data_IF_135192421596
#
_entry.id   IF_135192421596
#
_cell.length_a   1.000
_cell.length_b   1.000
_cell.length_c   1.000
_cell.angle_alpha   90.00
_cell.angle_beta   90.00
_cell.angle_gamma   90.00
#
_symmetry.space_group_name_H-M   'P 1'
#
loop_
_entity.id
_entity.type
_entity.pdbx_description
1 polymer ?
#
# COMPACT_ATOMS: atom_id res chain seq x y z
N UNK A 1 -26.95 1.25 -37.56
CA UNK A 1 -26.25 1.68 -36.44
C UNK A 1 -26.01 0.69 -35.12
N UNK A 2 -25.14 -0.59 -35.65
CA UNK A 2 -25.03 -1.36 -35.44
C UNK A 2 -23.12 -2.05 -35.54
N UNK A 3 -22.18 -1.32 -35.02
CA UNK A 3 -21.35 -2.20 -35.21
C UNK A 3 -20.46 -1.27 -34.23
N UNK A 4 -19.54 -1.67 -33.74
CA UNK A 4 -17.83 -1.66 -32.79
C UNK A 4 -18.24 -1.87 -31.33
N UNK A 5 -18.51 -3.05 -31.40
CA UNK A 5 -18.47 -3.48 -30.00
C UNK A 5 -17.74 -4.91 -29.98
N UNK A 6 -16.11 -4.75 -29.75
CA UNK A 6 -15.34 -6.10 -29.69
C UNK A 6 -15.19 -6.12 -28.43
N UNK A 7 -14.89 -7.54 -28.03
CA UNK A 7 -14.22 -8.18 -26.44
C UNK A 7 -13.69 -8.70 -26.34
N UNK A 8 -12.39 -7.31 -26.72
CA UNK A 8 -10.91 -7.28 -26.81
C UNK A 8 -10.76 -7.46 -24.82
N UNK A 9 -10.56 -6.61 -23.87
CA UNK A 9 -10.98 -6.56 -22.68
C UNK A 9 -11.07 -7.98 -21.96
N UNK A 10 -11.81 -8.81 -22.19
CA UNK A 10 -12.05 -10.37 -21.11
C UNK A 10 -11.00 -11.09 -22.05
N UNK A 11 -10.78 -11.67 -23.40
CA UNK A 11 -10.00 -12.63 -23.75
C UNK A 11 -8.34 -12.23 -23.73
N UNK A 12 -8.19 -10.37 -23.45
CA UNK A 12 -6.81 -10.30 -22.75
C UNK A 12 -6.48 -10.41 -21.51
N UNK A 13 -7.90 -10.25 -20.87
CA UNK A 13 -7.90 -10.88 -19.15
C UNK A 13 -7.80 -12.63 -19.02
N UNK A 14 -8.69 -13.16 -19.79
CA UNK A 14 -8.40 -14.30 -19.33
C UNK A 14 -7.01 -15.05 -19.97
N UNK A 15 -6.53 -14.40 -21.16
CA UNK A 15 -5.31 -14.64 -21.39
C UNK A 15 -3.98 -14.80 -19.92
N UNK A 16 -4.20 -13.59 -19.78
CA UNK A 16 -3.60 -12.96 -18.77
C UNK A 16 -3.63 -13.80 -17.41
N UNK A 17 -4.52 -13.91 -17.30
CA UNK A 17 -4.90 -14.80 -16.21
C UNK A 17 -4.94 -16.40 -16.39
N UNK A 18 -4.61 -16.86 -17.52
CA UNK A 18 -4.29 -18.42 -17.57
C UNK A 18 -3.14 -18.27 -18.12
N UNK A 19 -2.49 -17.36 -18.53
CA UNK A 19 -0.86 -17.34 -18.97
C UNK A 19 -0.05 -16.74 -17.21
N UNK A 20 -0.59 -16.18 -16.18
CA UNK A 20 -0.64 -16.16 -14.67
C UNK A 20 -0.69 -17.23 -14.13
N UNK A 21 -1.25 -17.92 -14.28
CA UNK A 21 -2.13 -19.19 -13.85
C UNK A 21 -2.95 -18.72 -12.27
N UNK A 22 -3.73 -17.85 -12.57
CA UNK A 22 -4.41 -17.20 -11.73
C UNK A 22 -5.49 -17.88 -11.45
N UNK A 23 -6.32 -17.89 -10.09
CA UNK A 23 -7.38 -19.01 -9.66
C UNK A 23 -8.19 -19.18 -10.55
N UNK A 24 -8.99 -20.01 -11.04
CA UNK A 24 -10.03 -20.26 -11.54
C UNK A 24 -11.59 -19.09 -10.75
N UNK A 25 -11.65 -19.09 -9.99
CA UNK A 25 -12.62 -18.16 -9.68
C UNK A 25 -12.41 -16.99 -10.07
N UNK A 26 -10.93 -16.06 -10.33
CA UNK A 26 -10.83 -15.23 -10.79
C UNK A 26 -11.74 -14.76 -12.39
N UNK A 27 -11.24 -16.22 -13.24
CA UNK A 27 -11.72 -16.29 -14.19
C UNK A 27 -13.62 -16.24 -14.75
N UNK A 28 -13.77 -16.27 -13.45
CA UNK A 28 -15.26 -16.20 -13.15
C UNK A 28 -15.93 -14.41 -13.48
N UNK A 29 -15.24 -14.03 -11.90
CA UNK A 29 -15.44 -12.69 -12.14
C UNK A 29 -14.96 -11.87 -13.10
N UNK A 30 -13.73 -12.12 -13.87
CA UNK A 30 -13.37 -11.36 -15.05
C UNK A 30 -14.43 -11.35 -16.13
N UNK A 31 -15.35 -12.44 -16.29
CA UNK A 31 -16.17 -12.81 -17.33
C UNK A 31 -17.47 -11.33 -17.06
N UNK A 32 -17.58 -11.20 -15.99
CA UNK A 32 -18.92 -10.09 -15.88
C UNK A 32 -18.23 -8.59 -15.86
N UNK A 33 -17.38 -8.40 -15.72
CA UNK A 33 -16.38 -7.05 -15.64
C UNK A 33 -16.74 -6.16 -17.40
N UNK A 34 -17.37 -5.25 -17.53
CA UNK A 34 -17.81 -4.16 -18.67
C UNK A 34 -16.60 -3.11 -17.99
N UNK A 35 -15.00 -3.55 -18.83
CA UNK A 35 -14.37 -2.56 -18.86
C UNK A 35 -14.39 -1.38 -19.85
N UNK A 36 -14.32 -0.64 -19.52
CA UNK A 36 -14.74 0.73 -20.50
C UNK A 36 -13.19 1.16 -20.84
N UNK A 37 -12.84 0.89 -21.61
CA UNK A 37 -11.55 1.55 -22.54
C UNK A 37 -10.98 3.06 -22.67
N UNK A 38 -10.44 2.93 -21.42
CA UNK A 38 -9.40 4.18 -21.39
C UNK A 38 -8.02 4.25 -21.88
N UNK A 39 -7.67 5.60 -22.47
CA UNK A 39 -6.59 5.82 -23.74
C UNK A 39 -5.46 5.12 -23.30
N UNK A 40 -4.72 4.18 -23.92
CA UNK A 40 -3.66 3.70 -23.46
C UNK A 40 -2.57 4.31 -23.81
N UNK A 41 -2.10 5.32 -23.58
CA UNK A 41 -0.53 6.06 -23.95
C UNK A 41 0.58 5.11 -23.42
N UNK A 42 1.26 4.52 -24.00
CA UNK A 42 2.17 3.40 -23.72
C UNK A 42 3.84 3.46 -24.38
N UNK A 43 4.62 3.06 -23.00
CA UNK A 43 6.13 3.03 -22.79
C UNK A 43 5.93 1.19 -23.05
N UNK A 44 6.70 0.95 -23.89
CA UNK A 44 7.30 -0.69 -24.23
C UNK A 44 6.51 -1.61 -24.61
N UNK A 45 5.87 -2.83 -25.14
CA UNK A 45 5.59 -3.89 -25.20
C UNK A 45 5.32 -4.48 -23.88
N UNK A 46 6.20 -4.81 -22.90
CA UNK A 46 5.85 -5.67 -21.61
C UNK A 46 5.38 -4.87 -20.41
N UNK A 47 5.69 -3.80 -20.20
CA UNK A 47 5.59 -2.80 -19.33
C UNK A 47 3.39 -2.50 -19.34
N UNK A 48 3.26 -2.65 -20.61
CA UNK A 48 1.27 -2.06 -20.59
C UNK A 48 1.09 -3.62 -20.16
N UNK A 49 1.57 -5.15 -20.52
CA UNK A 49 1.13 -5.93 -19.74
C UNK A 49 0.90 -6.25 -18.82
N UNK A 50 2.34 -6.25 -17.90
CA UNK A 50 2.30 -6.38 -16.35
C UNK A 50 1.91 -5.13 -15.83
N UNK A 51 1.32 -4.12 -16.23
CA UNK A 51 0.60 -3.08 -15.32
C UNK A 51 -0.73 -3.14 -15.27
N UNK A 52 -1.72 -4.04 -16.83
CA UNK A 52 -2.37 -4.02 -16.91
C UNK A 52 -3.06 -5.62 -16.13
N UNK A 53 -2.26 -6.61 -15.54
CA UNK A 53 -2.27 -7.23 -15.09
C UNK A 53 -2.31 -7.33 -13.66
N UNK A 54 -1.59 -6.24 -13.36
CA UNK A 54 -1.49 -5.67 -11.58
C UNK A 54 -2.66 -5.12 -11.83
N UNK A 55 -3.21 -4.09 -12.41
CA UNK A 55 -4.49 -3.20 -11.90
C UNK A 55 -5.97 -4.57 -12.37
N UNK A 56 -5.94 -5.18 -12.30
CA UNK A 56 -7.16 -6.47 -13.18
C UNK A 56 -7.16 -7.27 -11.84
N UNK A 57 -5.32 -7.45 -11.08
CA UNK A 57 -5.45 -8.27 -9.80
C UNK A 57 -6.23 -7.40 -8.69
N UNK A 58 -6.11 -6.22 -8.35
CA UNK A 58 -5.94 -5.77 -7.44
C UNK A 58 -7.57 -5.42 -7.49
N UNK A 59 -7.64 -5.16 -8.35
CA UNK A 59 -9.05 -4.86 -8.66
C UNK A 59 -10.47 -5.88 -8.25
N UNK A 60 -10.19 -7.55 -9.26
CA UNK A 60 -10.57 -8.58 -8.45
C UNK A 60 -10.80 -8.67 -7.38
N UNK A 61 -9.25 -8.58 -6.60
CA UNK A 61 -8.94 -9.31 -5.09
C UNK A 61 -10.18 -7.89 -4.04
N UNK A 62 -9.92 -6.94 -4.44
CA UNK A 62 -10.52 -6.20 -3.70
C UNK A 62 -12.00 -6.50 -3.64
N UNK A 63 -12.41 -6.47 -5.07
CA UNK A 63 -14.46 -6.83 -5.51
C UNK A 63 -14.09 -8.54 -4.36
N UNK A 64 -13.62 -9.51 -4.12
CA UNK A 64 -13.71 -10.85 -3.70
C UNK A 64 -13.61 -10.43 -2.46
N UNK A 65 -12.73 -9.61 -1.61
CA UNK A 65 -12.36 -9.15 -0.70
C UNK A 65 -13.70 -8.65 -0.16
N UNK A 66 -14.28 -7.60 -0.58
CA UNK A 66 -15.88 -7.31 -0.35
C UNK A 66 -17.03 -8.02 -0.15
N UNK A 67 -16.78 -8.75 -1.27
CA UNK A 67 -18.27 -9.50 -0.65
C UNK A 67 -17.92 -10.97 -0.18
N UNK A 68 -16.72 -11.30 0.36
CA UNK A 68 -16.43 -11.50 1.71
C UNK A 68 -16.75 -11.01 2.89
N UNK A 69 -16.35 -9.60 3.26
CA UNK A 69 -17.05 -8.54 3.81
C UNK A 69 -18.44 -8.35 4.31
N UNK A 70 -19.27 -8.33 3.12
CA UNK A 70 -20.43 -7.99 2.55
C UNK A 70 -21.97 -8.15 3.62
N UNK A 71 -21.91 -7.30 4.72
CA UNK A 71 -23.23 -7.23 5.46
C UNK A 71 -24.17 -6.26 5.13
N UNK A 72 -25.22 -6.27 4.84
CA UNK A 72 -26.65 -4.85 5.10
C UNK A 72 -25.96 -3.99 6.33
N UNK A 73 -25.33 -4.38 6.90
CA UNK A 73 -25.26 -3.71 8.64
C UNK A 73 -24.18 -2.60 7.61
N UNK A 74 -23.31 -2.79 7.04
CA UNK A 74 -21.98 -2.49 6.39
C UNK A 74 -22.73 -0.98 5.77
N UNK A 75 -21.84 0.26 6.39
CA UNK A 75 -22.27 1.60 5.23
C UNK A 75 -21.08 2.36 4.80
N UNK A 76 -19.90 1.79 5.61
CA UNK A 76 -18.53 2.23 5.48
C UNK A 76 -17.73 1.07 5.18
N UNK A 77 -16.72 1.53 4.35
CA UNK A 77 -15.39 0.47 4.81
C UNK A 77 -14.19 1.89 4.96
N UNK A 78 -12.92 1.74 6.03
CA UNK A 78 -12.28 2.34 6.51
C UNK A 78 -11.03 1.92 5.87
N UNK A 79 -9.87 3.07 5.11
CA UNK A 79 -8.32 2.96 4.67
C UNK A 79 -7.33 3.73 5.73
N UNK A 80 -6.49 3.06 6.24
CA UNK A 80 -5.44 3.58 7.02
C UNK A 80 -4.65 4.40 5.88
N UNK A 81 -5.27 5.85 5.98
CA UNK A 81 -4.58 6.46 4.68
C UNK A 81 -3.66 7.66 5.04
N UNK A 82 -2.22 7.17 4.77
CA UNK A 82 -1.26 8.60 4.89
C UNK A 82 -0.76 9.24 3.78
N UNK A 83 -1.50 9.15 3.02
CA UNK A 83 -1.34 9.79 1.34
C UNK A 83 -0.21 9.62 0.62
N UNK A 84 0.60 8.01 1.13
CA UNK A 84 1.42 7.94 0.20
C UNK A 84 0.99 6.77 -0.44
N UNK A 85 1.60 6.28 -1.65
CA UNK A 85 1.32 6.19 -3.13
C UNK A 85 0.48 4.50 -3.09
N UNK A 86 0.81 4.02 -1.81
CA UNK A 86 -0.09 2.44 -1.41
C UNK A 86 -0.77 2.72 -1.27
N UNK A 87 -1.41 3.33 0.36
CA UNK A 87 -2.96 3.85 0.27
C UNK A 87 -3.65 4.47 -0.53
N UNK A 88 -3.04 5.39 -1.56
CA UNK A 88 -3.57 6.75 -2.08
C UNK A 88 -4.27 5.68 -3.65
N UNK A 89 -3.34 4.78 -4.04
CA UNK A 89 -3.46 3.77 -5.28
C UNK A 89 -4.87 2.81 -4.37
N UNK A 90 -4.71 2.28 -3.19
CA UNK A 90 -5.65 1.28 -2.33
C UNK A 90 -7.16 2.40 -2.62
N UNK A 91 -7.51 3.48 -1.87
CA UNK A 91 -8.46 4.36 -2.08
C UNK A 91 -8.59 4.47 -3.64
N UNK A 92 -8.33 4.96 -4.85
CA UNK A 92 -8.66 4.78 -6.03
C UNK A 92 -9.25 3.22 -6.30
N UNK A 93 -8.68 2.33 -6.19
CA UNK A 93 -9.07 1.20 -6.81
C UNK A 93 -10.58 1.24 -6.18
N UNK A 94 -10.63 0.95 -4.86
CA UNK A 94 -11.94 0.61 -3.80
C UNK A 94 -13.48 1.78 -4.63
N UNK A 95 -12.44 2.92 -4.88
CA UNK A 95 -13.70 3.66 -5.39
C UNK A 95 -14.62 3.52 -6.49
N UNK A 96 -13.38 2.57 -7.60
CA UNK A 96 -14.09 2.26 -8.41
C UNK A 96 -15.10 0.80 -8.27
N UNK A 97 -14.97 0.09 -7.10
CA UNK A 97 -15.54 -1.30 -7.05
C UNK A 97 -16.70 -0.94 -6.01
N UNK A 98 -16.33 -0.15 -5.48
CA UNK A 98 -17.45 -0.05 -4.06
C UNK A 98 -18.65 0.65 -4.46
N UNK A 99 -19.75 0.03 -4.40
CA UNK A 99 -21.46 1.08 -4.39
C UNK A 99 -21.43 2.53 -4.21
N UNK A 100 -22.25 3.33 -5.24
CA UNK A 100 -22.06 4.65 -4.48
C UNK A 100 -22.63 5.23 -3.51
N UNK A 101 -23.47 4.55 -2.79
CA UNK A 101 -23.92 4.62 -1.64
C UNK A 101 -23.22 4.40 -0.39
N UNK A 102 -22.41 3.49 -0.91
CA UNK A 102 -20.77 3.35 0.36
C UNK A 102 -19.75 4.22 0.63
N UNK A 103 -19.58 5.24 2.13
CA UNK A 103 -18.57 6.00 2.10
C UNK A 103 -17.15 5.16 2.38
N UNK A 104 -16.33 5.72 1.80
CA UNK A 104 -14.86 5.44 2.36
C UNK A 104 -14.79 6.38 3.70
N UNK A 105 -13.82 6.03 4.79
CA UNK A 105 -13.57 6.65 5.95
C UNK A 105 -11.59 6.29 5.61
N UNK A 106 -11.17 7.16 5.25
CA UNK A 106 -9.76 7.77 5.28
C UNK A 106 -9.03 8.09 6.98
N UNK A 107 -8.34 7.29 7.73
CA UNK A 107 -7.90 7.64 8.69
C UNK A 107 -6.41 8.09 8.62
N UNK A 108 -5.95 9.13 8.83
CA UNK A 108 -4.64 9.95 8.89
C UNK A 108 -4.21 10.39 10.31
N UNK A 109 -2.77 9.93 10.66
CA UNK A 109 -2.91 10.33 12.00
C UNK A 109 -1.48 10.78 12.10
N UNK A 110 -1.15 11.51 13.09
CA UNK A 110 -0.43 12.66 13.33
C UNK A 110 0.06 12.70 14.70
N UNK A 111 1.34 13.31 15.12
CA UNK A 111 1.36 13.39 16.67
C UNK A 111 1.84 14.99 16.72
N UNK A 112 1.08 15.94 17.74
CA UNK A 112 1.03 16.92 18.26
C UNK A 112 2.51 17.34 18.63
N UNK A 113 3.32 17.74 18.18
CA UNK A 113 4.29 18.61 19.01
C UNK A 113 4.63 19.81 19.29
N UNK A 114 4.44 20.26 20.46
CA UNK A 114 4.42 22.34 20.30
C UNK A 114 3.85 22.86 19.63
N UNK A 115 2.28 22.53 19.14
CA UNK A 115 1.78 23.64 18.64
C UNK A 115 0.83 22.71 17.61
N UNK A 116 0.00 23.19 16.53
CA UNK A 116 -0.88 22.78 15.45
C UNK A 116 0.26 21.57 14.74
N UNK A 117 -1.50 20.42 14.49
CA UNK A 117 -1.36 19.52 14.18
C UNK A 117 -0.89 19.58 12.45
N UNK A 118 -1.16 20.21 11.88
CA UNK A 118 -0.87 20.95 10.46
C UNK A 118 0.76 21.09 10.23
N UNK A 119 1.44 20.43 10.66
CA UNK A 119 3.05 20.62 10.20
C UNK A 119 3.45 19.22 10.12
N UNK A 120 3.06 17.85 10.22
CA UNK A 120 3.62 16.39 10.17
C UNK A 120 3.32 16.42 8.67
N UNK A 121 5.04 15.64 8.23
CA UNK A 121 4.70 15.46 6.63
C UNK A 121 3.61 14.60 6.12
N UNK A 122 3.10 13.50 6.90
CA UNK A 122 2.16 12.61 6.08
C UNK A 122 1.14 12.96 6.18
N UNK A 123 0.76 14.70 7.31
CA UNK A 123 -0.39 15.02 6.91
C UNK A 123 -0.60 16.16 5.77
N UNK A 124 0.33 16.55 5.78
CA UNK A 124 0.65 17.07 4.31
C UNK A 124 0.30 16.27 2.70
N UNK A 125 1.71 15.22 2.67
CA UNK A 125 1.04 14.31 1.72
C UNK A 125 -0.72 13.60 2.06
N UNK A 126 -1.04 13.34 3.14
CA UNK A 126 -2.43 12.88 2.85
C UNK A 126 -3.09 14.04 2.47
N UNK A 127 -3.42 15.19 3.00
CA UNK A 127 -4.01 16.20 2.28
C UNK A 127 -3.88 16.55 0.76
N UNK A 128 -2.61 16.45 0.15
CA UNK A 128 -2.29 16.97 -1.23
C UNK A 128 -3.15 15.51 -2.00
N UNK A 129 -2.94 14.34 -1.23
CA UNK A 129 -3.68 12.72 -1.78
C UNK A 129 -4.99 13.04 -1.91
N UNK A 130 -5.87 13.37 -1.06
CA UNK A 130 -7.07 13.50 -0.83
C UNK A 130 -7.16 14.21 -1.81
N UNK A 131 -7.19 15.71 -1.54
CA UNK A 131 -7.66 16.66 -2.87
C UNK A 131 -7.06 16.40 -4.18
N UNK A 132 -6.34 15.75 -4.77
CA UNK A 132 -5.95 15.05 -6.19
C UNK A 132 -7.09 14.01 -6.45
N UNK A 133 -7.53 12.96 -5.48
CA UNK A 133 -8.60 12.22 -5.39
C UNK A 133 -9.71 12.60 -5.52
N UNK A 134 -10.20 14.05 -4.66
CA UNK A 134 -11.44 14.07 -4.93
C UNK A 134 -11.71 15.34 -6.07
N UNK A 135 -10.52 15.83 -7.05
CA UNK A 135 -10.33 15.99 -8.06
C UNK A 135 -10.71 15.36 -9.09
N UNK A 136 -10.21 14.25 -8.90
CA UNK A 136 -9.56 13.15 -10.34
C UNK A 136 -11.18 12.23 -10.56
N UNK A 137 -11.23 11.72 -9.08
CA UNK A 137 -12.65 10.92 -9.05
C UNK A 137 -13.95 11.44 -9.10
N UNK A 138 -15.29 10.62 -9.70
CA UNK A 138 -16.20 11.26 -9.63
C UNK A 138 -16.70 10.84 -8.26
N UNK A 139 -17.54 11.89 -7.78
CA UNK A 139 -18.49 12.22 -6.40
C UNK A 139 -17.33 11.53 -5.38
N UNK A 140 -16.14 11.35 -5.33
CA UNK A 140 -15.45 11.70 -4.28
C UNK A 140 -15.52 12.20 -2.87
N UNK A 141 -15.89 13.51 -3.48
CA UNK A 141 -15.89 14.53 -2.09
C UNK A 141 -17.10 14.67 -1.21
N UNK A 142 -18.31 13.61 -1.78
CA UNK A 142 -19.73 13.39 -1.08
C UNK A 142 -19.44 11.57 -0.77
N UNK A 143 -18.45 10.91 -1.41
CA UNK A 143 -17.88 9.67 -0.53
C UNK A 143 -16.95 9.57 0.23
N UNK A 144 -15.91 10.22 0.19
CA UNK A 144 -14.80 10.16 0.86
C UNK A 144 -15.14 10.82 2.45
N UNK A 145 -14.85 10.50 3.21
CA UNK A 145 -14.58 10.80 4.88
C UNK A 145 -13.18 11.42 5.51
N UNK A 146 -12.39 12.09 5.10
CA UNK A 146 -11.25 12.28 5.73
C UNK A 146 -11.35 12.36 6.85
N UNK A 147 -10.87 11.38 8.14
CA UNK A 147 -10.83 11.73 9.00
C UNK A 147 -9.06 11.94 10.07
N UNK A 148 -9.02 12.74 10.52
CA UNK A 148 -7.95 13.31 11.03
C UNK A 148 -7.41 12.96 12.17
N UNK A 149 -6.74 12.38 12.67
CA UNK A 149 -6.65 11.39 14.15
C UNK A 149 -5.21 12.42 14.43
N UNK A 150 -5.54 13.31 15.75
CA UNK A 150 -4.70 14.43 16.43
C UNK A 150 -4.08 13.82 17.47
N UNK A 151 -2.68 13.12 17.60
CA UNK A 151 -2.11 12.03 19.07
C UNK A 151 -1.86 13.52 19.28
N UNK A 152 -1.91 13.61 21.02
CA UNK A 152 -1.15 14.25 22.22
C UNK A 152 -0.40 13.55 22.90
N UNK A 153 1.07 13.96 23.33
CA UNK A 153 1.81 13.24 24.26
C UNK A 153 0.62 12.74 25.41
N UNK A 154 -0.11 13.16 25.90
CA UNK A 154 -1.23 12.68 27.33
C UNK A 154 -2.07 11.89 26.95
N UNK A 155 -2.16 11.50 25.35
CA UNK A 155 -3.03 10.36 24.80
C UNK A 155 -1.81 9.39 24.52
N UNK A 156 -0.44 9.66 24.45
CA UNK A 156 0.92 8.50 24.59
C UNK A 156 0.70 7.61 25.73
N UNK A 157 1.07 9.04 26.62
CA UNK A 157 1.17 8.62 28.25
C UNK A 157 0.19 8.05 28.65
N UNK A 158 -1.29 8.04 28.72
CA UNK A 158 -2.38 7.20 28.88
C UNK A 158 -2.41 5.79 28.49
N UNK A 159 -2.34 5.65 27.04
CA UNK A 159 -2.26 4.60 26.46
C UNK A 159 -1.04 3.96 26.48
N UNK A 160 0.22 4.21 26.85
CA UNK A 160 1.19 3.68 26.78
C UNK A 160 1.26 1.83 27.31
N UNK A 161 1.03 1.54 28.64
CA UNK A 161 0.86 0.11 28.99
C UNK A 161 -0.04 -0.58 28.08
N UNK A 162 -1.21 -0.32 27.80
CA UNK A 162 -1.80 -0.83 26.78
C UNK A 162 -0.80 -1.23 25.66
N UNK A 163 -0.38 -0.65 24.74
CA UNK A 163 0.46 -0.32 23.63
C UNK A 163 1.43 -1.72 23.61
N UNK A 164 2.50 -1.59 24.91
CA UNK A 164 2.90 -2.40 24.80
C UNK A 164 2.45 -3.72 25.43
N UNK A 165 1.23 -3.92 25.54
CA UNK A 165 0.55 -5.52 25.87
C UNK A 165 0.47 -5.64 24.47
N UNK A 166 -0.13 -4.96 23.83
CA UNK A 166 -0.60 -4.85 22.37
C UNK A 166 0.54 -5.24 21.35
N UNK A 167 1.66 -4.81 21.57
CA UNK A 167 2.95 -5.02 20.50
C UNK A 167 3.41 -6.49 21.60
N UNK A 168 3.77 -6.97 22.38
CA UNK A 168 4.23 -7.46 22.77
C UNK A 168 4.23 -9.08 21.91
N UNK A 169 5.34 -9.73 21.40
CA UNK A 169 6.34 -9.71 22.58
C UNK A 169 7.45 -8.77 21.83
N UNK A 170 6.99 -7.96 20.85
CA UNK A 170 7.84 -6.71 20.39
C UNK A 170 8.13 -5.55 21.44
N UNK A 171 9.05 -5.12 21.79
CA UNK A 171 10.06 -4.12 22.77
C UNK A 171 10.67 -3.23 22.32
N UNK A 172 10.64 -2.92 21.25
CA UNK A 172 11.69 -2.00 20.93
C UNK A 172 10.85 -0.53 20.85
N UNK A 173 11.62 0.56 20.79
CA UNK A 173 11.11 2.34 20.98
C UNK A 173 10.34 2.09 19.38
N UNK A 174 10.87 1.29 18.09
CA UNK A 174 10.58 1.89 16.96
C UNK A 174 8.87 1.08 17.45
N UNK A 175 9.12 -0.59 17.31
CA UNK A 175 7.69 -1.33 17.77
C UNK A 175 6.73 -0.18 18.59
N UNK A 176 7.00 0.02 19.73
CA UNK A 176 6.20 0.85 20.20
C UNK A 176 5.26 2.31 19.39
N UNK A 177 6.55 2.88 18.64
CA UNK A 177 6.01 4.62 17.90
C UNK A 177 4.86 3.48 16.81
N UNK A 178 5.28 2.72 16.09
CA UNK A 178 4.22 2.06 15.37
C UNK A 178 3.01 1.87 15.74
N UNK A 179 3.25 1.15 16.59
CA UNK A 179 2.14 0.55 17.72
C UNK A 179 1.47 1.51 17.97
N UNK A 180 1.50 2.69 18.72
CA UNK A 180 0.99 3.82 18.91
C UNK A 180 0.10 4.53 17.66
N UNK A 181 0.74 4.47 16.30
CA UNK A 181 0.57 5.08 15.38
C UNK A 181 -1.00 3.85 15.29
N UNK A 182 -0.86 2.91 14.63
CA UNK A 182 -2.15 1.93 14.41
C UNK A 182 -3.19 2.00 15.68
N UNK A 183 -2.63 1.93 16.68
CA UNK A 183 -3.97 2.08 17.85
C UNK A 183 -4.29 3.19 17.52
N UNK A 184 -4.02 4.41 17.68
CA UNK A 184 -4.70 5.58 17.59
C UNK A 184 -5.45 5.37 16.13
N UNK A 185 -5.23 5.02 14.85
CA UNK A 185 -5.73 4.63 13.60
C UNK A 185 -7.24 3.79 13.86
N UNK A 186 -6.60 2.80 14.33
CA UNK A 186 -8.17 1.81 14.89
C UNK A 186 -8.92 2.55 15.94
N UNK A 187 -8.13 3.46 16.84
CA UNK A 187 -9.34 3.66 17.38
C UNK A 187 -10.39 4.59 16.93
N UNK A 188 -9.81 5.45 15.68
CA UNK A 188 -10.42 6.10 14.71
C UNK A 188 -11.17 7.60 15.37
N UNK A 189 -10.74 7.95 16.32
CA UNK A 189 -11.42 9.21 16.74
C UNK A 189 -10.74 10.72 16.38
N UNK A 190 -11.32 11.34 15.69
CA UNK A 190 -10.23 12.35 15.31
C UNK A 190 -11.70 13.63 14.61
N UNK A 191 -11.14 14.36 13.97
CA UNK A 191 -11.94 15.26 13.11
C UNK A 191 -11.98 15.41 11.42
N UNK A 192 -12.99 15.35 11.32
CA UNK A 192 -13.46 15.17 9.80
C UNK A 192 -13.11 16.41 9.18
N UNK A 193 -12.14 16.48 8.28
CA UNK A 193 -11.72 17.30 6.84
C UNK A 193 -12.69 18.21 6.38
N UNK A 194 -12.19 19.72 6.47
CA UNK A 194 -13.18 20.47 6.17
C UNK A 194 -14.17 21.13 6.77
N UNK A 195 -14.34 20.47 8.08
CA UNK A 195 -14.77 20.55 9.37
C UNK A 195 -14.55 20.87 10.73
N UNK A 196 -14.86 21.45 11.30
CA UNK A 196 -14.28 21.23 13.14
C UNK A 196 -15.26 20.00 14.17
N UNK A 197 -16.16 19.17 13.16
CA UNK A 197 -16.93 18.21 13.64
C UNK A 197 -16.19 17.11 14.44
N UNK A 198 -16.27 16.66 15.46
CA UNK A 198 -15.28 15.69 15.83
C UNK A 198 -16.02 14.57 15.26
N UNK A 199 -15.13 13.23 14.90
CA UNK A 199 -15.83 12.12 14.54
C UNK A 199 -15.65 11.01 14.46
N UNK A 200 -15.97 9.77 14.63
CA UNK A 200 -15.40 8.36 15.36
C UNK A 200 -16.16 7.80 13.93
N UNK A 201 -15.19 6.88 13.17
CA UNK A 201 -15.01 5.86 12.34
C UNK A 201 -15.90 4.68 12.39
N UNK A 202 -16.97 4.67 11.83
CA UNK A 202 -17.93 3.41 12.08
C UNK A 202 -17.23 2.35 11.11
N UNK A 203 -16.74 2.17 10.28
CA UNK A 203 -16.25 0.52 9.77
C UNK A 203 -15.87 0.10 10.24
N UNK A 204 -15.85 -1.22 10.71
CA UNK A 204 -15.18 -2.51 11.32
C UNK A 204 -14.58 -3.21 10.70
N UNK A 205 -14.47 -2.41 9.30
CA UNK A 205 -13.02 -3.10 8.31
C UNK A 205 -12.44 -1.84 7.68
N UNK A 206 -10.62 -2.31 8.15
CA UNK A 206 -10.05 -1.45 7.80
C UNK A 206 -9.14 -2.29 6.23
N UNK A 207 -8.41 -1.35 5.92
CA UNK A 207 -7.34 -1.45 4.45
C UNK A 207 -6.55 -0.83 4.65
N UNK A 208 -5.64 -1.72 4.62
CA UNK A 208 -3.88 -1.10 4.78
C UNK A 208 -3.21 -1.35 3.59
N UNK A 209 -2.13 -0.25 2.86
CA UNK A 209 -1.15 -0.69 2.25
C UNK A 209 -0.06 -1.27 2.67
N UNK A 210 -0.12 -1.86 3.63
CA UNK A 210 1.20 -2.31 4.33
C UNK A 210 1.53 -3.91 3.59
N UNK A 211 2.63 -4.63 2.69
CA UNK A 211 2.81 -5.34 1.82
C UNK A 211 3.96 -4.53 1.08
N UNK A 212 3.41 -2.94 0.61
CA UNK A 212 3.30 -2.91 -0.70
C UNK A 212 5.30 -2.65 -0.71
N UNK A 213 5.66 -1.84 0.30
CA UNK A 213 7.43 -1.73 0.49
C UNK A 213 8.13 -3.00 0.19
N UNK A 214 7.56 -4.36 0.89
CA UNK A 214 8.57 -5.04 0.98
C UNK A 214 8.23 -5.94 -0.55
N UNK A 215 7.35 -5.67 -0.99
CA UNK A 215 6.73 -6.94 -2.41
C UNK A 215 7.57 -5.42 -3.62
N UNK A 216 7.26 -4.35 -3.57
CA UNK A 216 8.00 -3.80 -4.81
C UNK A 216 8.95 -2.63 -4.57
N UNK A 217 10.14 -3.01 -3.62
CA UNK A 217 11.33 -2.38 -3.43
C UNK A 217 11.12 -0.83 -2.62
N UNK A 218 9.85 -0.64 -1.46
CA UNK A 218 9.59 0.96 -1.13
C UNK A 218 10.94 1.46 -0.38
N UNK A 219 11.24 0.47 0.26
CA UNK A 219 12.44 0.84 1.59
C UNK A 219 13.34 1.45 1.29
N UNK A 220 13.85 2.65 1.55
CA UNK A 220 15.35 3.61 1.36
C UNK A 220 16.45 2.55 1.19
N UNK A 221 15.95 1.49 2.34
CA UNK A 221 17.30 0.29 2.18
C UNK A 221 17.72 -0.68 0.96
N UNK A 222 16.09 -0.71 0.25
CA UNK A 222 16.63 -1.55 -0.89
C UNK A 222 17.83 -0.67 -1.87
N UNK A 223 17.28 0.72 -1.87
CA UNK A 223 17.89 1.05 -2.63
C UNK A 223 19.65 1.59 -2.05
N UNK A 224 19.96 1.66 -0.92
CA UNK A 224 21.17 1.55 -0.16
C UNK A 224 21.96 0.14 -0.58
N UNK A 225 21.39 -0.96 -0.89
CA UNK A 225 21.79 -2.21 -0.95
C UNK A 225 21.83 -2.14 -2.68
N UNK A 226 21.34 -1.89 -3.47
CA UNK A 226 21.55 -1.79 -4.83
C UNK A 226 22.69 -1.02 -5.09
N UNK A 227 22.96 0.07 -5.03
CA UNK A 227 23.53 1.09 -5.10
C UNK A 227 25.31 0.59 -4.26
N UNK A 228 25.34 -0.04 -3.32
CA UNK A 228 26.82 -0.39 -2.59
C UNK A 228 27.01 -1.70 -4.04
N UNK A 229 26.46 -2.37 -4.05
CA UNK A 229 26.89 -3.35 -5.13
C UNK A 229 26.83 -3.21 -6.72
N UNK A 230 25.90 -2.37 -6.80
CA UNK A 230 26.67 -1.51 -8.21
C UNK A 230 27.80 -0.71 -8.48
N UNK A 231 28.40 0.09 -6.71
CA UNK A 231 29.95 0.79 -7.39
C UNK A 231 31.01 -0.16 -6.76
N UNK A 232 30.53 -1.31 -6.18
CA UNK A 232 31.51 -2.29 -5.79
C UNK A 232 31.80 -3.14 -7.43
N UNK A 233 31.32 -2.56 -8.12
CA UNK A 233 31.17 -3.55 -9.68
C UNK A 233 31.63 -3.14 -10.64
N UNK A 234 32.46 -1.50 -10.45
CA UNK A 234 32.77 -0.92 -11.38
C UNK A 234 32.86 -0.75 -12.70
N UNK A 235 33.19 -1.80 -13.39
CA UNK A 235 33.64 -2.76 -14.11
C UNK A 235 33.66 -3.51 -15.08
N UNK A 236 31.75 -4.26 -15.31
CA UNK A 236 31.46 -5.14 -16.04
C UNK A 236 29.73 -4.78 -16.22
N UNK A 237 29.31 -5.36 -16.78
CA UNK A 237 27.49 -5.34 -17.07
C UNK A 237 27.43 -6.50 -16.01
N UNK A 238 28.45 -7.40 -15.58
CA UNK A 238 27.73 -8.18 -14.53
C UNK A 238 27.50 -7.47 -12.90
N UNK A 239 28.20 -6.15 -12.76
CA UNK A 239 27.45 -5.44 -11.71
C UNK A 239 26.45 -5.05 -11.17
N UNK A 240 25.37 -4.59 -12.36
CA UNK A 240 24.16 -4.50 -12.83
C UNK A 240 23.28 -6.05 -11.81
N UNK A 241 23.56 -6.99 -12.53
CA UNK A 241 23.29 -7.88 -12.41
C UNK A 241 23.18 -8.59 -10.62
N UNK A 242 24.05 -8.20 -10.15
CA UNK A 242 25.10 -8.91 -8.85
C UNK A 242 23.99 -7.91 -8.10
N UNK A 243 23.87 -6.47 -8.57
CA UNK A 243 23.28 -5.25 -7.39
C UNK A 243 21.77 -5.93 -7.25
N UNK A 244 20.87 -6.25 -8.19
CA UNK A 244 19.77 -6.80 -8.20
C UNK A 244 19.54 -8.20 -7.67
N UNK A 245 20.55 -9.40 -8.17
CA UNK A 245 20.65 -10.46 -6.80
C UNK A 245 20.93 -9.62 -5.90
N UNK A 246 21.19 -9.26 -5.31
CA UNK A 246 21.62 -8.65 -3.68
C UNK A 246 20.36 -7.89 -3.07
N UNK A 247 19.97 -7.11 -3.77
CA UNK A 247 18.49 -6.74 -3.86
C UNK A 247 17.59 -7.52 -3.45
N UNK A 248 17.00 -8.66 -4.75
CA UNK A 248 16.28 -9.74 -4.60
C UNK A 248 16.31 -10.21 -3.14
N UNK A 249 17.96 -10.71 -2.22
CA UNK A 249 18.05 -11.40 -1.24
C UNK A 249 17.55 -10.01 -0.12
N UNK A 250 17.73 -9.40 0.05
CA UNK A 250 17.01 -8.29 0.88
C UNK A 250 15.33 -7.93 0.96
N UNK A 251 15.32 -8.42 0.01
CA UNK A 251 13.88 -8.18 0.37
C UNK A 251 13.05 -9.66 0.40
N UNK A 252 13.85 -10.54 -0.14
CA UNK A 252 13.51 -12.03 0.53
C UNK A 252 13.56 -12.21 1.80
N UNK A 253 14.40 -11.73 2.51
CA UNK A 253 15.01 -11.53 3.74
C UNK A 253 13.50 -11.06 4.71
N UNK A 254 13.37 -9.68 3.72
CA UNK A 254 11.76 -8.94 4.59
C UNK A 254 10.45 -10.09 4.62
N UNK A 255 10.22 -10.27 3.40
CA UNK A 255 8.77 -11.56 3.23
C UNK A 255 8.66 -12.16 4.29
N UNK A 256 10.44 -13.16 4.53
CA UNK A 256 10.27 -14.46 5.49
C UNK A 256 10.21 -13.51 6.70
N UNK A 257 10.14 -12.58 7.03
CA UNK A 257 10.36 -11.88 8.73
C UNK A 257 9.14 -11.28 8.92
N UNK A 258 8.11 -10.94 7.25
CA UNK A 258 6.97 -10.12 7.89
C UNK A 258 5.90 -10.27 8.32
N UNK A 259 6.00 -11.47 9.04
CA UNK A 259 4.60 -12.08 9.73
C UNK A 259 5.17 -11.61 11.17
N UNK A 260 7.09 -11.78 11.55
CA UNK A 260 7.18 -11.77 12.81
C UNK A 260 7.36 -10.34 13.48
N UNK A 261 8.03 -9.63 12.56
CA UNK A 261 8.59 -7.84 12.23
C UNK A 261 7.54 -6.95 12.35
N UNK A 262 6.34 -7.20 11.22
CA UNK A 262 5.20 -6.15 11.46
C UNK A 262 4.15 -6.67 11.38
N UNK A 263 3.75 -7.94 10.86
CA UNK A 263 1.89 -8.12 11.00
C UNK A 263 1.25 -8.63 12.21
N UNK A 264 2.39 -9.10 13.30
CA UNK A 264 1.94 -10.35 14.30
C UNK A 264 1.86 -8.73 15.31
N UNK A 265 2.82 -7.74 15.64
CA UNK A 265 2.66 -6.30 16.06
C UNK A 265 1.14 -5.81 15.45
N UNK A 266 1.44 -5.83 14.12
CA UNK A 266 0.40 -4.61 13.54
C UNK A 266 -1.49 -5.18 13.79
N UNK A 267 -1.51 -6.60 13.78
CA UNK A 267 -2.75 -7.23 13.58
C UNK A 267 -3.30 -7.37 15.01
N UNK A 268 -2.47 -7.46 16.14
CA UNK A 268 -3.22 -7.49 17.84
C UNK A 268 -2.96 -6.12 17.84
N UNK A 269 -2.85 -5.04 17.45
CA UNK A 269 -3.02 -3.29 17.57
C UNK A 269 -4.17 -3.11 16.81
N UNK A 270 -4.42 -3.34 15.73
CA UNK A 270 -5.32 -3.21 14.89
C UNK A 270 -6.65 -3.71 15.37
N UNK A 271 -6.77 -5.07 15.73
CA UNK A 271 -7.76 -5.83 16.11
C UNK A 271 -8.14 -5.25 17.61
N UNK A 272 -7.55 -4.44 18.36
CA UNK A 272 -8.14 -4.16 19.62
C UNK A 272 -8.93 -3.48 19.88
N UNK A 273 -9.35 -2.32 19.01
CA UNK A 273 -10.77 -2.06 18.29
C UNK A 273 -12.24 -2.93 17.84
N UNK A 274 -12.05 -4.35 17.62
CA UNK A 274 -12.60 -5.18 17.41
C UNK A 274 -12.81 -4.99 15.43
N UNK A 275 -11.96 -4.04 14.83
CA UNK A 275 -11.29 -3.92 13.65
C UNK A 275 -10.61 -5.11 13.01
N UNK A 276 -11.65 -5.75 11.54
CA UNK A 276 -10.92 -6.41 10.80
C UNK A 276 -9.87 -5.78 9.80
N UNK A 277 -8.56 -6.06 9.79
CA UNK A 277 -7.63 -5.41 9.42
C UNK A 277 -7.63 -6.11 7.92
N UNK A 278 -7.47 -5.99 6.41
CA UNK A 278 -7.40 -6.65 5.19
C UNK A 278 -5.81 -6.25 4.41
N UNK A 279 -4.96 -7.03 4.16
CA UNK A 279 -3.94 -6.53 3.60
C UNK A 279 -3.82 -7.04 2.25
N UNK A 280 -4.39 -6.22 1.20
CA UNK A 280 -4.84 -6.18 0.19
C UNK A 280 -2.92 -6.47 -0.60
N UNK A 281 -2.32 -5.93 -0.67
CA UNK A 281 -0.92 -6.21 -0.95
C UNK A 281 -0.12 -7.67 -0.25
N UNK A 282 -0.29 -8.40 0.34
CA UNK A 282 0.04 -9.47 0.86
C UNK A 282 -0.91 -10.72 0.50
N UNK A 283 -1.90 -10.57 -0.18
CA UNK A 283 -2.82 -11.38 -1.09
C UNK A 283 -1.93 -12.53 -1.75
N UNK A 284 -2.23 -13.77 -1.54
CA UNK A 284 -1.32 -14.94 -2.41
C UNK A 284 -1.13 -14.64 -4.24
N UNK A 285 -2.33 -13.89 -4.18
CA UNK A 285 -2.09 -13.72 -6.06
C UNK A 285 -1.09 -12.53 -6.32
N UNK A 286 -1.15 -11.56 -5.45
CA UNK A 286 -0.67 -9.92 -5.61
C UNK A 286 1.57 -10.66 -5.13
N UNK A 287 1.21 -12.10 -4.29
CA UNK A 287 2.47 -11.91 -3.57
C UNK A 287 3.26 -12.74 -5.07
N UNK A 288 2.04 -14.17 -5.54
CA UNK A 288 2.99 -14.63 -6.36
C UNK A 288 2.95 -13.94 -8.07
N UNK A 289 2.19 -12.57 -8.24
CA UNK A 289 2.71 -12.10 -9.08
C UNK A 289 3.39 -11.40 -9.24
N UNK A 290 4.57 -10.65 -8.42
CA UNK A 290 5.43 -10.39 -7.83
C UNK A 290 6.56 -11.37 -8.26
N UNK A 291 6.30 -12.81 -7.84
CA UNK A 291 7.47 -13.97 -8.44
C UNK A 291 7.73 -14.35 -10.02
N UNK A 292 6.80 -13.50 -10.87
CA UNK A 292 6.79 -13.63 -11.91
C UNK A 292 7.95 -12.59 -12.77
N UNK A 293 8.63 -11.96 -11.75
CA UNK A 293 9.51 -11.03 -12.68
C UNK A 293 11.32 -11.69 -12.09
N UNK A 294 12.08 -11.47 -13.05
CA UNK A 294 13.20 -12.12 -12.57
C UNK A 294 13.97 -11.17 -13.52
N UNK A 295 15.48 -11.08 -13.20
CA UNK A 295 16.68 -10.62 -13.98
C UNK A 295 17.13 -11.44 -15.59
N UNK A 296 17.03 -12.75 -15.40
CA UNK A 296 16.67 -13.25 -16.58
C UNK A 296 15.58 -13.58 -16.86
N UNK A 297 15.16 -13.54 -18.27
CA UNK A 297 14.33 -13.57 -18.63
C UNK A 297 14.12 -14.99 -19.74
N UNK A 298 14.94 -15.21 -20.31
CA UNK A 298 15.35 -16.63 -20.85
C UNK A 298 15.18 -18.07 -20.10
N UNK A 299 15.13 -17.39 -18.25
CA UNK A 299 15.11 -19.00 -17.70
C UNK A 299 13.66 -19.17 -17.61
N UNK A 300 13.29 -20.17 -18.20
CA UNK A 300 11.64 -20.84 -17.84
C UNK A 300 11.66 -21.11 -16.73
N UNK A 301 10.60 -20.55 -15.90
CA UNK A 301 10.39 -20.75 -14.48
C UNK A 301 9.86 -22.68 -14.87
N UNK A 302 9.86 -23.63 -13.46
CA UNK A 302 9.75 -25.10 -14.16
C UNK A 302 7.82 -25.47 -14.09
N UNK A 303 6.88 -24.16 -13.36
CA UNK A 303 5.99 -24.27 -13.93
C UNK A 303 5.36 -23.33 -15.45
N UNK A 304 6.51 -23.11 -16.57
CA UNK A 304 6.34 -22.55 -17.61
C UNK A 304 5.78 -21.34 -17.95
N UNK A 305 6.03 -20.16 -16.88
CA UNK A 305 5.34 -19.20 -16.93
C UNK A 305 5.92 -18.22 -17.39
N UNK A 306 5.27 -16.90 -17.94
CA UNK A 306 6.28 -15.46 -18.43
C UNK A 306 6.75 -15.01 -17.59
N UNK A 307 7.90 -14.68 -17.78
CA UNK A 307 9.08 -13.68 -16.85
C UNK A 307 9.01 -12.16 -17.14
N UNK A 308 8.45 -11.64 -16.59
CA UNK A 308 8.83 -10.37 -16.97
C UNK A 308 10.15 -9.51 -16.04
N UNK A 309 10.49 -8.73 -16.61
CA UNK A 309 11.89 -8.33 -16.42
C UNK A 309 12.02 -7.65 -14.95
N UNK A 310 12.51 -7.27 -14.10
CA UNK A 310 12.52 -7.01 -12.79
C UNK A 310 12.52 -5.43 -12.58
N UNK A 311 12.60 -5.36 -13.93
CA UNK A 311 12.91 -3.55 -14.04
C UNK A 311 11.47 -2.65 -14.10
N UNK A 312 10.87 -3.88 -14.15
CA UNK A 312 9.59 -2.86 -14.70
C UNK A 312 8.22 -3.23 -13.37
N UNK A 313 8.95 -4.34 -12.12
CA UNK A 313 8.40 -4.10 -10.57
C UNK A 313 8.85 -2.88 -10.35
N UNK A 314 10.44 -2.74 -10.31
CA UNK A 314 11.08 -1.48 -9.37
C UNK A 314 12.55 -1.95 -10.45
N UNK A 315 12.71 -0.16 -10.55
CA UNK A 315 14.51 0.15 -11.21
C UNK A 315 14.98 0.93 -10.58
N UNK A 316 16.63 0.13 -9.70
CA UNK A 316 16.90 1.21 -8.71
C UNK A 316 17.85 1.72 -9.43
N UNK A 317 18.39 1.67 -10.65
CA UNK A 317 18.73 2.79 -11.73
C UNK A 317 18.31 3.86 -11.85
N UNK A 318 16.92 3.93 -11.91
CA UNK A 318 16.31 5.37 -11.64
C UNK A 318 16.24 6.09 -10.31
N UNK A 319 16.15 7.13 -10.53
CA UNK A 319 16.13 8.21 -9.33
C UNK A 319 14.90 7.64 -8.12
N UNK A 320 15.22 7.93 -6.92
CA UNK A 320 14.14 7.77 -5.84
C UNK A 320 12.82 8.73 -5.93
N UNK A 321 11.95 8.06 -5.78
CA UNK A 321 10.27 8.19 -6.40
C UNK A 321 10.10 8.00 -7.81
N UNK A 322 11.11 7.32 -8.43
CA UNK A 322 10.91 6.94 -9.84
C UNK A 322 10.79 5.66 -9.69
N UNK A 323 11.94 4.98 -9.45
CA UNK A 323 12.08 3.81 -9.73
C UNK A 323 11.92 2.43 -8.74
N UNK A 324 11.47 3.05 -7.71
CA UNK A 324 10.82 2.36 -6.35
C UNK A 324 9.40 1.96 -6.17
N UNK A 325 8.71 1.17 -6.61
CA UNK A 325 7.63 0.74 -6.98
C UNK A 325 7.17 1.37 -7.70
N UNK A 326 7.86 1.15 -9.10
CA UNK A 326 7.56 1.64 -10.30
C UNK A 326 6.52 1.44 -10.71
N UNK A 327 5.70 0.24 -10.92
CA UNK A 327 4.37 -0.10 -10.99
C UNK A 327 3.24 0.02 -10.24
N UNK A 328 3.15 0.19 -9.07
CA UNK A 328 2.37 1.26 -8.61
C UNK A 328 2.45 2.31 -9.03
N UNK A 329 3.56 3.33 -8.91
CA UNK A 329 3.54 4.65 -9.34
C UNK A 329 3.27 4.68 -10.84
N UNK A 330 3.48 3.94 -11.80
CA UNK A 330 2.71 3.61 -13.68
C UNK A 330 1.05 3.67 -12.94
N UNK A 331 0.54 2.86 -12.25
CA UNK A 331 -1.05 2.52 -11.90
C UNK A 331 -1.44 3.96 -11.20
N UNK A 332 -0.98 4.31 -10.72
CA UNK A 332 -1.27 5.29 -10.06
C UNK A 332 -1.54 6.85 -11.31
N UNK A 333 -0.25 6.62 -12.17
CA UNK A 333 -0.08 7.76 -13.27
C UNK A 333 -1.37 7.44 -14.47
N UNK A 334 -2.05 5.74 -14.70
CA UNK A 334 -3.01 5.96 -15.31
C UNK A 334 -4.71 6.09 -14.80
N UNK A 335 -4.51 6.08 -13.43
CA UNK A 335 -5.55 7.24 -12.66
C UNK A 335 -5.58 8.52 -12.26
N UNK A 336 -4.24 9.14 -13.29
CA UNK A 336 -4.51 10.43 -13.25
C UNK A 336 -3.71 11.23 -12.07
N UNK A 337 -3.05 10.31 -11.36
CA UNK A 337 -3.28 10.65 -10.18
C UNK A 337 -1.18 10.95 -9.76
N UNK A 338 -0.67 11.92 -10.65
CA UNK A 338 0.39 12.18 -11.17
C UNK A 338 1.24 12.94 -10.14
N UNK A 339 0.69 13.35 -8.82
CA UNK A 339 1.30 14.07 -7.76
C UNK A 339 1.77 13.33 -7.20
N UNK A 340 0.62 12.29 -6.62
CA UNK A 340 1.06 11.29 -5.72
C UNK A 340 1.92 10.37 -6.28
N UNK A 341 1.93 10.07 -7.70
CA UNK A 341 2.76 8.90 -8.34
C UNK A 341 4.65 9.11 -7.94
N UNK A 342 4.64 10.72 -7.90
CA UNK A 342 5.86 11.14 -7.74
C UNK A 342 6.53 10.94 -5.81
N UNK A 343 5.63 11.08 -4.88
CA UNK A 343 5.76 11.03 -3.70
C UNK A 343 6.43 9.49 -3.40
N UNK A 344 7.50 10.43 -2.26
CA UNK A 344 8.81 9.62 -1.71
C UNK A 344 8.44 8.81 -0.51
N UNK A 345 8.80 7.47 -0.55
CA UNK A 345 8.40 6.88 0.52
C UNK A 345 8.97 7.35 2.37
N UNK A 346 8.37 7.71 3.44
CA UNK A 346 8.89 8.23 4.69
C UNK A 346 8.29 7.10 5.92
N UNK A 347 9.08 6.58 6.47
CA UNK A 347 8.48 5.69 7.78
C UNK A 347 8.06 6.62 8.06
N UNK A 348 6.97 5.65 8.85
CA UNK A 348 5.63 6.23 9.52
C UNK A 348 5.77 6.92 11.14
N UNK A 349 6.40 6.17 11.36
CA UNK A 349 6.80 6.99 12.36
C UNK A 349 7.95 8.67 12.36
N UNK A 350 8.38 8.74 11.41
CA UNK A 350 8.86 10.01 11.72
C UNK A 350 7.88 11.20 10.64
N UNK A 351 7.13 10.00 9.54
CA UNK A 351 6.05 11.05 8.89
C UNK A 351 4.84 11.42 9.78
N UNK A 352 4.21 10.24 10.71
CA UNK A 352 3.63 11.41 12.25
C UNK A 352 4.28 11.82 12.95
N UNK A 353 5.47 12.14 12.89
CA UNK A 353 6.42 12.88 14.10
C UNK A 353 6.08 12.11 15.23
N UNK A 354 5.81 10.89 15.87
CA UNK A 354 5.30 10.30 16.83
C UNK A 354 6.97 10.21 17.60
N UNK A 355 8.13 9.55 16.80
CA UNK A 355 9.31 9.25 17.11
C UNK A 355 9.70 9.53 18.24
N UNK A 356 9.60 9.25 19.27
CA UNK A 356 9.90 9.44 20.56
C UNK A 356 11.05 8.60 21.09
N UNK A 357 11.95 9.70 21.78
CA UNK A 357 13.38 8.57 22.47
C UNK A 357 13.71 7.70 23.35
N UNK A 358 12.43 7.90 24.23
CA UNK A 358 12.04 7.18 25.27
C UNK A 358 10.86 6.95 25.52
N UNK A 359 9.95 6.02 26.17
CA UNK A 359 9.00 5.07 26.42
C UNK A 359 8.08 6.21 28.03
N UNK A 360 7.49 6.57 27.92
CA UNK A 360 6.77 7.19 29.37
C UNK A 360 6.83 6.04 30.40
N UNK A 361 7.26 6.60 31.34
CA UNK A 361 7.12 5.69 32.68
C UNK A 361 8.24 4.29 32.46
N UNK A 362 9.38 3.85 31.60
CA UNK A 362 10.32 3.26 31.02
C UNK A 362 11.79 4.10 31.86
N UNK A 363 12.44 3.38 32.71
CA UNK A 363 14.14 3.86 32.13
C UNK A 363 14.58 3.15 31.04
N UNK A 364 15.27 3.70 29.86
CA UNK A 364 15.40 3.49 28.79
C UNK A 364 15.29 2.14 28.42
N UNK A 365 14.62 1.53 27.64
CA UNK A 365 14.55 0.88 26.56
C UNK A 365 15.91 0.69 25.93
N UNK A 366 16.57 0.15 25.48
CA UNK A 366 17.59 -0.65 25.03
C UNK A 366 17.12 -0.48 23.40
N UNK A 367 17.95 1.14 23.12
CA UNK A 367 18.37 1.23 21.03
C UNK A 367 19.00 0.03 21.00
N UNK A 368 18.61 -1.31 20.04
CA UNK A 368 18.96 -2.22 19.31
C UNK A 368 18.79 -3.63 19.89
N UNK A 369 18.10 -4.34 18.79
CA UNK A 369 18.89 -5.06 18.01
C UNK A 369 17.80 -5.28 16.74
#
# INVERSE_FOLDING_TARGET
>A
MLELYRPFPHLLLQILLLELHLPPNLYIFARNLVLTPTPFGLCGPSDPVALAALHCLLLLLLKATLEQVRSPYISSYAVLFSGGVDSTLLCAILHTVLPSHIVLELVNVTCVRGGTADVSPDRQTCLQSFNELCTILPDAQSRFRLVLVDITFEDIVAHCELVRQLIHPRNTIMDFNIGCILYFASRGIGVLYGTDQSYTVQSSILFTGTGADELFAGYTRHRMVFNKFQSVSNSSACGVADAYAALRDELNRDRVRLWVRNLGRDDRVLGHFYRETRYIFLDEDIVHFTTCFALDTTTILPTGHFIFPIQLLYDCTLPKGVGDKKLLRLLLTKFQLADVSRFSKRAMQFGTRIAISSVPGTRVLPSHV
#
